data_IF_719613923219
#
_entry.id   IF_719613923219
#
_cell.length_a   1.000
_cell.length_b   1.000
_cell.length_c   1.000
_cell.angle_alpha   90.00
_cell.angle_beta   90.00
_cell.angle_gamma   90.00
#
_symmetry.space_group_name_H-M   'P 1'
#
loop_
_entity.id
_entity.type
_entity.pdbx_description
1 polymer ?
#
# COMPACT_ATOMS: atom_id res chain seq x y z
N UNK A 1 -10.51 2.00 -15.07
CA UNK A 1 -9.56 2.35 -14.08
C UNK A 1 -9.70 4.05 -14.02
N UNK A 2 -9.84 3.88 -12.62
CA UNK A 2 -9.80 5.34 -12.21
C UNK A 2 -8.43 5.54 -12.28
N UNK A 3 -7.81 6.93 -12.22
CA UNK A 3 -6.37 7.49 -11.88
C UNK A 3 -6.88 9.04 -11.87
N UNK A 4 -6.01 9.39 -11.05
CA UNK A 4 -6.01 11.19 -10.80
C UNK A 4 -4.80 11.68 -10.96
N UNK A 5 -3.58 10.72 -11.57
CA UNK A 5 -2.53 11.31 -12.55
C UNK A 5 -2.75 12.57 -13.12
N UNK A 6 -3.88 12.90 -13.20
CA UNK A 6 -4.46 14.20 -13.93
C UNK A 6 -3.73 15.72 -13.36
N UNK A 7 -3.68 15.42 -11.50
CA UNK A 7 -3.22 16.57 -10.93
C UNK A 7 -2.05 16.88 -10.88
N UNK A 8 -1.49 17.61 -10.42
CA UNK A 8 0.11 18.72 -10.76
C UNK A 8 0.99 17.90 -10.07
N UNK A 9 0.44 17.40 -8.83
CA UNK A 9 1.08 16.85 -7.49
C UNK A 9 1.67 15.28 -8.04
N UNK A 10 0.44 14.58 -8.44
CA UNK A 10 0.72 12.92 -8.24
C UNK A 10 0.87 12.83 -9.56
N UNK A 11 0.62 13.64 -10.61
CA UNK A 11 1.70 13.48 -11.89
C UNK A 11 3.22 12.90 -11.75
N UNK A 12 3.66 14.30 -10.33
CA UNK A 12 5.37 14.11 -10.26
C UNK A 12 5.74 12.71 -9.30
N UNK A 13 4.28 12.69 -8.02
CA UNK A 13 4.31 11.18 -7.79
C UNK A 13 3.05 10.30 -7.39
N UNK A 14 3.55 9.64 -8.83
CA UNK A 14 2.70 8.51 -9.17
C UNK A 14 2.39 7.09 -8.01
N UNK A 15 3.19 7.10 -7.44
CA UNK A 15 2.87 6.13 -5.96
C UNK A 15 1.85 6.75 -5.74
N UNK A 16 1.33 7.86 -4.88
CA UNK A 16 0.98 8.61 -4.07
C UNK A 16 -1.16 8.43 -4.75
N UNK A 17 -1.14 7.95 -6.43
CA UNK A 17 -2.12 7.85 -6.70
C UNK A 17 -2.87 7.04 -6.49
N UNK A 18 -4.06 7.38 -5.66
CA UNK A 18 -5.36 6.72 -5.19
C UNK A 18 -6.62 6.79 -6.26
N UNK A 19 -6.76 5.15 -6.25
CA UNK A 19 -7.58 5.27 -8.20
C UNK A 19 -8.88 5.39 -7.26
N UNK A 20 -8.77 4.46 -6.16
CA UNK A 20 -10.57 4.08 -5.79
C UNK A 20 -10.20 3.75 -4.05
N UNK A 21 -11.63 4.08 -3.40
CA UNK A 21 -11.89 3.83 -2.36
C UNK A 21 -13.46 2.78 -2.25
N UNK A 22 -13.29 1.50 -1.51
CA UNK A 22 -14.57 0.55 -1.54
C UNK A 22 -14.54 0.49 0.26
N UNK A 23 -15.94 0.45 0.63
CA UNK A 23 -16.67 0.19 2.05
C UNK A 23 -18.13 -0.74 1.54
N UNK A 24 -18.36 -1.80 2.19
CA UNK A 24 -19.00 -3.05 2.15
C UNK A 24 -19.22 -3.70 3.64
N UNK A 25 -20.09 -4.23 3.77
CA UNK A 25 -20.59 -5.24 4.71
C UNK A 25 -19.62 -6.30 4.81
N UNK A 26 -19.01 -6.44 5.70
CA UNK A 26 -17.91 -8.27 5.49
C UNK A 26 -18.97 -8.78 5.13
N UNK A 27 -18.77 -10.11 3.76
CA UNK A 27 -19.76 -11.35 3.57
C UNK A 27 -19.16 -12.17 5.01
N UNK A 28 -18.15 -12.19 5.26
CA UNK A 28 -17.51 -13.34 5.93
C UNK A 28 -17.93 -12.94 7.65
N UNK A 29 -17.82 -11.79 8.20
CA UNK A 29 -18.27 -11.20 8.91
C UNK A 29 -19.26 -9.74 9.18
N UNK A 30 -21.10 -10.05 9.27
CA UNK A 30 -21.40 -9.15 8.96
C UNK A 30 -22.09 -8.00 9.99
N UNK A 31 -21.41 -8.33 10.65
CA UNK A 31 -20.82 -7.10 12.06
C UNK A 31 -19.57 -6.36 11.57
N UNK A 32 -18.64 -6.30 10.86
CA UNK A 32 -17.78 -5.29 10.37
C UNK A 32 -17.68 -5.15 9.08
N UNK A 33 -16.88 -3.67 8.88
CA UNK A 33 -17.05 -3.14 7.09
C UNK A 33 -16.12 -3.32 6.87
N UNK A 34 -15.80 -3.88 5.61
CA UNK A 34 -14.59 -3.88 4.80
C UNK A 34 -14.17 -2.89 3.97
N UNK A 35 -12.87 -2.68 4.48
CA UNK A 35 -12.80 -1.28 3.65
C UNK A 35 -11.34 -1.72 2.56
N UNK A 36 -11.68 -0.77 1.85
CA UNK A 36 -10.29 -1.40 0.62
C UNK A 36 -9.93 0.35 -0.06
N UNK A 37 -8.44 0.33 -0.34
CA UNK A 37 -8.03 1.26 -0.96
C UNK A 37 -7.32 1.24 -2.02
N UNK A 38 -7.31 1.53 -3.43
CA UNK A 38 -6.75 1.12 -4.18
C UNK A 38 -5.53 2.18 -4.81
N UNK A 39 -4.28 1.99 -5.00
CA UNK A 39 -3.29 2.67 -5.62
C UNK A 39 -2.61 2.12 -6.80
N UNK A 40 -1.80 3.08 -7.21
CA UNK A 40 -0.85 2.68 -8.58
C UNK A 40 -1.96 2.16 -9.62
N UNK A 41 -2.92 2.67 -10.53
CA UNK A 41 -3.39 2.56 -11.86
C UNK A 41 -2.60 1.81 -12.61
N UNK A 42 -2.95 0.64 -13.79
CA UNK A 42 -2.07 0.19 -14.73
C UNK A 42 -1.02 -0.51 -15.11
N UNK A 43 -1.05 -1.02 -13.73
CA UNK A 43 -0.41 -2.36 -13.59
C UNK A 43 0.14 -3.23 -14.39
N UNK A 44 1.29 -3.37 -16.14
CA UNK A 44 1.22 -4.04 -16.84
C UNK A 44 2.07 -5.47 -16.69
N UNK A 45 1.97 -6.41 -16.61
CA UNK A 45 2.69 -7.73 -16.45
C UNK A 45 3.83 -7.87 -17.38
N UNK A 46 4.23 -6.62 -18.36
CA UNK A 46 5.38 -6.62 -19.14
C UNK A 46 6.07 -5.48 -18.95
N UNK A 47 5.95 -4.84 -17.88
CA UNK A 47 6.24 -3.23 -16.97
C UNK A 47 7.90 -3.73 -16.82
N UNK A 48 8.25 -4.84 -16.73
CA UNK A 48 9.88 -5.04 -16.51
C UNK A 48 10.80 -4.21 -16.63
N UNK A 49 11.88 -4.43 -16.36
CA UNK A 49 12.37 -5.39 -15.14
C UNK A 49 12.63 -4.63 -13.81
N UNK A 50 11.76 -3.21 -13.76
CA UNK A 50 11.45 -3.04 -12.28
C UNK A 50 9.64 -3.15 -12.13
N UNK A 51 9.14 -3.61 -11.01
CA UNK A 51 7.86 -3.65 -11.63
C UNK A 51 7.47 -2.74 -10.19
N UNK A 52 5.95 -2.20 -10.06
CA UNK A 52 5.03 -1.40 -9.20
C UNK A 52 5.95 -1.64 -7.73
N UNK A 53 5.25 -0.48 -7.02
CA UNK A 53 5.76 -1.03 -5.65
C UNK A 53 5.57 0.37 -4.89
N UNK A 54 5.05 0.55 -3.55
CA UNK A 54 4.19 1.60 -2.99
C UNK A 54 5.54 2.33 -3.15
N UNK A 55 5.06 3.62 -2.47
CA UNK A 55 5.91 4.25 -2.11
C UNK A 55 6.44 4.16 -0.24
N UNK A 56 7.68 4.98 -0.31
CA UNK A 56 8.80 4.24 0.79
C UNK A 56 8.38 5.53 1.50
N UNK A 57 8.26 6.80 1.02
CA UNK A 57 8.10 8.24 1.47
C UNK A 57 6.83 8.38 1.54
N UNK A 58 5.60 7.81 1.30
CA UNK A 58 4.21 7.84 1.33
C UNK A 58 3.47 7.70 2.43
N UNK A 59 3.29 8.56 2.93
CA UNK A 59 1.81 7.99 3.90
C UNK A 59 0.64 7.70 3.63
N UNK A 60 0.26 6.15 3.46
CA UNK A 60 -1.33 5.90 3.02
C UNK A 60 -2.17 5.55 4.48
N UNK A 61 -3.09 6.55 4.20
CA UNK A 61 -4.12 6.45 5.20
C UNK A 61 -5.96 6.10 4.96
N UNK A 62 -6.47 5.66 5.33
CA UNK A 62 -7.85 5.37 5.32
C UNK A 62 -8.80 5.88 6.98
N UNK A 63 -9.46 6.88 6.94
CA UNK A 63 -9.83 8.02 7.70
C UNK A 63 -11.22 7.49 8.04
N UNK A 64 -11.47 7.16 8.97
CA UNK A 64 -12.72 6.83 9.48
C UNK A 64 -13.48 7.73 10.55
N UNK A 65 -14.39 8.64 10.22
CA UNK A 65 -15.47 8.95 11.11
C UNK A 65 -16.45 8.55 11.29
N UNK A 66 -16.88 8.10 12.44
CA UNK A 66 -18.30 7.28 13.09
C UNK A 66 -19.23 8.07 13.76
N UNK A 67 -18.87 9.42 13.65
CA UNK A 67 -19.91 9.97 14.54
C UNK A 67 -20.49 11.32 13.85
N UNK A 68 -19.78 11.42 13.26
CA UNK A 68 -19.96 12.49 12.19
C UNK A 68 -19.47 13.92 12.70
N UNK A 69 -18.68 14.00 13.38
CA UNK A 69 -18.31 15.25 13.22
C UNK A 69 -17.19 15.64 12.67
N UNK A 70 -16.62 15.51 11.26
CA UNK A 70 -15.81 15.66 10.66
C UNK A 70 -14.61 15.16 10.91
N UNK A 71 -13.88 14.44 12.04
CA UNK A 71 -12.66 14.31 12.26
C UNK A 71 -12.40 12.49 12.70
N UNK A 72 -11.58 11.75 12.00
CA UNK A 72 -10.81 10.62 12.18
C UNK A 72 -11.59 10.19 13.85
N UNK A 73 -12.09 9.10 13.84
CA UNK A 73 -12.43 8.69 15.28
C UNK A 73 -11.25 7.34 15.02
N UNK A 74 -11.03 6.44 13.69
CA UNK A 74 -10.16 5.78 13.89
C UNK A 74 -9.39 6.29 12.47
N UNK A 75 -8.22 6.17 12.48
CA UNK A 75 -6.93 5.95 11.32
C UNK A 75 -6.67 4.92 10.97
N UNK A 76 -6.54 3.84 9.76
CA UNK A 76 -5.74 2.69 9.72
C UNK A 76 -4.29 3.60 8.76
N UNK A 77 -3.43 3.46 9.49
CA UNK A 77 -2.10 3.78 8.75
C UNK A 77 -1.06 2.57 7.89
N UNK A 78 -0.82 3.03 7.01
CA UNK A 78 -0.19 1.75 5.80
C UNK A 78 1.45 2.39 5.49
N UNK A 79 2.59 1.82 5.87
CA UNK A 79 4.10 2.31 5.53
C UNK A 79 4.26 1.29 4.67
N UNK A 80 5.20 1.60 4.25
CA UNK A 80 5.90 0.46 2.95
C UNK A 80 7.54 0.58 3.38
N UNK A 81 8.53 -0.52 3.21
CA UNK A 81 9.67 -0.07 2.76
C UNK A 81 10.18 -1.43 2.19
N UNK A 82 10.79 -0.88 0.71
CA UNK A 82 11.08 -1.80 -0.06
C UNK A 82 12.92 -1.83 0.38
N UNK A 83 13.64 -2.64 -0.14
CA UNK A 83 14.76 -3.52 0.44
C UNK A 83 15.82 -3.67 -0.80
N UNK A 84 16.75 -3.61 -1.08
CA UNK A 84 17.62 -4.09 -2.38
C UNK A 84 18.74 -5.32 -1.28
N UNK A 85 18.18 -6.23 -1.77
CA UNK A 85 19.28 -7.32 -1.25
C UNK A 85 20.79 -7.27 -1.74
N UNK A 86 20.77 -7.41 -3.24
CA UNK A 86 21.98 -7.12 -3.79
C UNK A 86 22.58 -5.42 -4.67
N UNK A 87 22.74 -4.63 -3.82
CA UNK A 87 23.30 -3.39 -4.43
C UNK A 87 23.82 -3.88 -5.35
N UNK A 88 24.86 -4.58 -6.38
CA UNK A 88 25.13 -4.59 -7.31
C UNK A 88 24.60 -4.81 -8.95
N UNK A 89 22.97 -4.65 -8.49
CA UNK A 89 21.92 -4.43 -9.85
C UNK A 89 20.97 -4.01 -9.33
N UNK A 90 20.20 -2.99 -10.10
CA UNK A 90 18.99 -2.34 -9.95
C UNK A 90 18.08 -3.52 -10.63
N UNK A 91 18.03 -4.28 -10.99
CA UNK A 91 17.29 -5.77 -11.01
C UNK A 91 15.98 -5.91 -9.91
N UNK A 92 14.23 -5.63 -10.25
CA UNK A 92 13.87 -6.63 -9.14
C UNK A 92 14.08 -8.21 -8.84
N UNK A 93 14.48 -8.80 -9.56
CA UNK A 93 14.59 -10.48 -9.59
C UNK A 93 16.18 -10.97 -10.26
N UNK A 94 17.40 -11.64 -9.72
CA UNK A 94 18.00 -11.91 -10.58
C UNK A 94 17.27 -13.49 -11.34
N UNK A 95 16.39 -13.93 -11.42
CA UNK A 95 16.13 -15.06 -11.63
C UNK A 95 14.78 -15.73 -11.92
N UNK A 96 14.08 -16.88 -11.06
CA UNK A 96 12.66 -17.35 -11.12
C UNK A 96 12.80 -16.84 -9.21
N UNK A 97 11.63 -16.20 -9.00
CA UNK A 97 11.13 -16.42 -7.61
C UNK A 97 10.57 -17.42 -7.35
N UNK A 98 10.69 -18.29 -6.32
CA UNK A 98 10.06 -19.53 -6.27
C UNK A 98 9.21 -19.53 -4.90
N UNK A 99 9.44 -18.76 -3.99
CA UNK A 99 9.18 -17.99 -2.75
C UNK A 99 9.54 -17.36 -2.06
N UNK A 100 8.94 -16.30 -0.81
CA UNK A 100 9.18 -15.25 -0.38
C UNK A 100 10.69 -14.94 0.22
N UNK A 101 11.45 -15.85 0.36
CA UNK A 101 12.85 -16.43 0.83
C UNK A 101 13.20 -16.05 -0.24
N UNK A 102 12.98 -16.16 -1.60
CA UNK A 102 14.13 -16.29 -3.03
C UNK A 102 15.19 -15.63 -3.07
N UNK A 103 16.22 -16.26 -3.00
CA UNK A 103 17.74 -15.86 -3.09
C UNK A 103 17.63 -14.81 -4.11
N UNK A 104 16.49 -15.23 -5.74
CA UNK A 104 16.71 -14.13 -6.35
C UNK A 104 15.70 -13.07 -6.58
N UNK A 105 15.25 -12.82 -5.46
CA UNK A 105 13.97 -11.54 -5.15
C UNK A 105 15.10 -10.66 -4.31
N UNK A 106 15.58 -9.86 -5.10
CA UNK A 106 16.30 -8.66 -4.97
C UNK A 106 16.12 -7.32 -4.15
N UNK A 107 14.74 -7.16 -4.81
CA UNK A 107 13.64 -6.01 -4.14
C UNK A 107 12.76 -6.32 -3.43
N UNK A 108 12.66 -7.15 -2.18
CA UNK A 108 11.25 -7.28 -1.56
C UNK A 108 10.94 -6.06 -0.93
N UNK A 109 9.50 -5.18 -0.69
CA UNK A 109 8.81 -4.96 0.05
C UNK A 109 7.84 -5.55 0.98
N UNK A 110 8.41 -4.61 2.22
CA UNK A 110 7.58 -4.75 3.49
C UNK A 110 6.40 -3.87 3.57
N UNK A 111 5.57 -4.35 4.62
CA UNK A 111 4.30 -3.17 4.89
C UNK A 111 4.72 -3.41 7.06
N UNK A 112 3.67 -2.21 7.49
CA UNK A 112 3.42 -2.06 8.63
C UNK A 112 2.19 -1.59 8.37
N UNK A 113 1.04 -2.01 9.47
CA UNK A 113 -0.47 -2.03 9.40
C UNK A 113 -0.60 -0.81 11.05
N UNK A 114 -0.93 0.32 11.34
CA UNK A 114 -1.29 0.92 12.62
C UNK A 114 -2.33 0.98 12.42
N UNK A 115 -3.21 0.65 13.66
CA UNK A 115 -4.61 1.50 14.19
C UNK A 115 -4.10 2.74 14.83
N UNK A 116 -4.87 3.82 14.53
CA UNK A 116 -4.97 5.14 15.32
C UNK A 116 -6.29 4.87 15.85
N UNK A 117 -6.69 5.25 16.93
CA UNK A 117 -7.66 5.51 18.04
C UNK A 117 -8.17 6.49 18.59
N UNK A 118 -8.47 7.46 18.59
CA UNK A 118 -8.12 8.73 19.82
C UNK A 118 -6.77 8.84 19.76
N UNK A 119 -5.89 9.23 18.56
CA UNK A 119 -4.45 9.64 18.83
C UNK A 119 -3.80 8.32 19.64
N UNK A 120 -4.01 7.14 19.89
CA UNK A 120 -3.29 6.11 20.50
C UNK A 120 -3.22 5.13 19.67
N UNK A 121 -1.73 4.83 19.18
CA UNK A 121 -1.16 4.10 18.26
C UNK A 121 -1.36 2.67 18.48
N UNK A 122 -1.60 2.04 17.67
CA UNK A 122 -1.99 0.21 17.76
C UNK A 122 -0.86 -0.79 16.50
N UNK A 123 0.09 -1.33 16.10
CA UNK A 123 0.66 -1.95 15.13
C UNK A 123 -0.28 -3.08 14.99
N UNK A 124 -1.45 -3.69 14.33
CA UNK A 124 -1.94 -4.69 14.08
C UNK A 124 -1.49 -5.36 12.78
N UNK A 125 -0.82 -5.75 12.32
CA UNK A 125 0.97 -6.03 11.04
C UNK A 125 2.00 -5.66 11.27
N UNK A 126 2.97 -6.47 10.72
CA UNK A 126 4.18 -5.95 9.81
C UNK A 126 4.86 -7.09 9.09
N UNK A 127 5.80 -6.83 8.54
CA UNK A 127 6.46 -8.18 7.61
C UNK A 127 6.14 -8.14 6.17
N UNK A 128 6.78 -9.19 5.82
CA UNK A 128 6.40 -9.86 5.13
C UNK A 128 4.81 -10.22 4.64
#
# INVERSE_FOLDING_TARGET
>A
MSSHREAPEISKDPVADNTDAYAFVSPDKPGSVTLIANYIPLEDPDGGPNFYEFGDDVLYEIHVDNDGDGKANVTYQFTFQTKTRNPNTFLYNTGPITSIDSTNWNRPQFYTVTKIVNGVSSVLGSGL
#
